data_IF_594106689648
#
_entry.id   IF_594106689648
#
_cell.length_a   1.000
_cell.length_b   1.000
_cell.length_c   1.000
_cell.angle_alpha   90.00
_cell.angle_beta   90.00
_cell.angle_gamma   90.00
#
_symmetry.space_group_name_H-M   'P 1'
#
loop_
_entity.id
_entity.type
_entity.pdbx_description
1 polymer ?
#
# COMPACT_ATOMS: atom_id res chain seq x y z
N UNK A 1 0.47 6.38 -19.12
CA UNK A 1 1.97 6.95 -18.72
C UNK A 1 1.67 8.33 -18.70
N UNK A 2 2.05 9.16 -17.66
CA UNK A 2 1.86 10.73 -17.72
C UNK A 2 3.22 11.02 -18.53
N UNK A 3 2.92 12.07 -19.31
CA UNK A 3 4.12 12.62 -20.25
C UNK A 3 4.78 12.97 -19.38
N UNK A 4 6.51 12.51 -19.99
CA UNK A 4 7.75 13.15 -19.01
C UNK A 4 8.04 14.00 -18.21
N UNK A 5 7.55 15.51 -19.10
CA UNK A 5 7.39 16.49 -18.25
C UNK A 5 6.33 17.00 -16.97
N UNK A 6 5.09 16.30 -17.12
CA UNK A 6 4.40 16.38 -16.26
C UNK A 6 4.59 15.88 -14.77
N UNK A 7 5.61 14.48 -14.75
CA UNK A 7 6.21 13.84 -13.68
C UNK A 7 7.62 14.86 -12.99
N UNK A 8 8.06 15.60 -14.20
CA UNK A 8 9.09 16.67 -13.61
C UNK A 8 8.55 18.23 -12.82
N UNK A 9 7.22 18.04 -13.69
CA UNK A 9 6.48 19.75 -12.78
C UNK A 9 5.31 19.24 -12.18
N UNK A 10 5.62 18.21 -11.58
CA UNK A 10 5.10 17.35 -10.13
C UNK A 10 6.12 17.08 -9.04
N UNK A 11 7.35 17.03 -9.56
CA UNK A 11 8.52 17.09 -8.62
C UNK A 11 8.95 17.89 -8.04
N UNK A 12 9.11 19.16 -9.14
CA UNK A 12 9.23 20.61 -8.34
C UNK A 12 8.83 21.47 -7.74
N UNK A 13 6.83 21.00 -7.48
CA UNK A 13 6.22 21.45 -6.94
C UNK A 13 5.70 21.09 -5.45
N UNK A 14 6.19 19.77 -5.27
CA UNK A 14 6.24 18.70 -4.53
C UNK A 14 7.11 19.26 -3.03
N UNK A 15 6.65 19.18 -1.63
CA UNK A 15 7.77 19.10 -0.84
C UNK A 15 7.62 17.48 -0.19
N UNK A 16 8.86 17.38 0.66
CA UNK A 16 8.94 16.06 1.25
C UNK A 16 9.09 16.58 2.57
N UNK A 17 8.58 15.97 3.45
CA UNK A 17 8.42 16.09 5.01
C UNK A 17 8.32 14.50 5.60
N UNK A 18 8.95 14.53 6.76
CA UNK A 18 8.56 13.41 7.99
C UNK A 18 7.60 13.71 8.73
N UNK A 19 6.76 12.71 8.32
CA UNK A 19 5.22 12.19 9.71
C UNK A 19 5.94 12.56 11.23
N UNK A 20 5.36 13.63 12.15
CA UNK A 20 5.87 13.46 13.48
C UNK A 20 4.86 12.29 14.42
N UNK A 21 3.80 12.10 13.60
CA UNK A 21 3.63 10.56 14.61
C UNK A 21 4.29 9.36 13.83
N UNK A 22 4.07 8.85 12.60
CA UNK A 22 4.82 7.87 12.45
C UNK A 22 5.97 7.81 11.95
N UNK A 23 6.93 8.72 12.03
CA UNK A 23 8.19 9.39 11.09
C UNK A 23 8.38 8.64 10.18
N UNK A 24 7.16 8.23 9.30
CA UNK A 24 7.45 8.62 7.92
C UNK A 24 7.33 9.29 6.82
N UNK A 25 8.07 9.34 5.98
CA UNK A 25 8.41 9.88 4.72
C UNK A 25 6.64 10.74 3.97
N UNK A 26 6.30 11.60 3.62
CA UNK A 26 5.33 12.09 3.46
C UNK A 26 5.81 13.31 2.16
N UNK A 27 4.76 13.24 1.25
CA UNK A 27 4.90 14.12 -0.17
C UNK A 27 3.69 14.72 0.06
N UNK A 28 3.56 16.28 -0.29
CA UNK A 28 2.59 16.89 -0.59
C UNK A 28 3.03 17.81 -1.73
N UNK A 29 2.05 18.43 -2.72
CA UNK A 29 1.96 18.93 -3.34
C UNK A 29 1.75 20.93 -2.81
N UNK A 30 2.98 21.85 -2.55
CA UNK A 30 3.01 22.52 -1.45
C UNK A 30 2.20 23.71 -2.29
N UNK A 31 2.45 24.38 -4.14
CA UNK A 31 2.04 25.28 -4.51
C UNK A 31 0.17 24.81 -4.91
N UNK A 32 0.08 23.12 -4.68
CA UNK A 32 -1.77 22.94 -4.54
C UNK A 32 -2.38 23.73 -3.22
N UNK A 33 -1.85 23.35 -2.32
CA UNK A 33 -2.30 23.61 -1.25
C UNK A 33 -2.14 25.19 -1.05
N UNK A 34 -1.18 25.92 -1.19
CA UNK A 34 -1.05 27.51 -0.98
C UNK A 34 -1.95 27.83 -1.95
N UNK A 35 -2.32 27.37 -3.45
CA UNK A 35 -3.51 28.31 -4.06
C UNK A 35 -5.07 28.04 -3.88
N UNK A 36 -4.94 26.69 -3.08
CA UNK A 36 -6.30 26.12 -3.45
C UNK A 36 -6.74 26.82 -1.68
N UNK A 37 -6.09 27.15 -0.59
CA UNK A 37 -6.21 27.55 1.14
C UNK A 37 -7.11 29.44 1.05
N UNK A 38 -6.56 29.88 0.38
CA UNK A 38 -6.92 31.65 0.46
C UNK A 38 -8.38 31.28 -0.34
N UNK A 39 -8.90 30.52 -1.43
CA UNK A 39 -10.42 30.54 -1.67
C UNK A 39 -11.23 29.51 -0.72
N UNK A 40 -11.28 28.57 0.11
CA UNK A 40 -11.13 27.67 0.65
C UNK A 40 -11.71 28.32 2.45
N UNK A 41 -10.61 29.62 2.64
CA UNK A 41 -10.58 30.12 3.66
C UNK A 41 -11.46 31.07 3.24
N UNK A 42 -12.04 31.79 2.48
CA UNK A 42 -13.43 32.82 1.87
C UNK A 42 -14.13 32.39 1.80
N UNK A 43 -14.02 31.03 1.39
CA UNK A 43 -16.11 30.30 1.15
C UNK A 43 -15.96 30.07 2.98
N UNK A 44 -14.99 29.42 3.96
CA UNK A 44 -15.35 29.09 5.45
C UNK A 44 -15.71 30.66 6.18
N UNK A 45 -15.75 31.21 5.73
CA UNK A 45 -15.86 32.31 6.42
C UNK A 45 -17.43 33.05 6.72
N UNK A 46 -17.95 32.29 5.50
CA UNK A 46 -19.20 32.31 4.91
C UNK A 46 -20.64 31.20 5.72
N UNK A 47 -19.47 30.70 5.97
CA UNK A 47 -20.23 29.09 6.16
C UNK A 47 -20.90 29.09 7.61
N UNK A 48 -21.85 28.62 7.88
CA UNK A 48 -22.22 28.19 9.92
C UNK A 48 -21.51 27.46 10.62
N UNK A 49 -20.65 26.39 9.51
CA UNK A 49 -20.02 25.17 10.26
C UNK A 49 -18.86 24.89 9.64
N UNK A 50 -17.83 24.28 10.07
CA UNK A 50 -16.73 24.02 8.93
C UNK A 50 -16.54 22.09 9.54
N UNK A 51 -16.16 21.56 8.54
CA UNK A 51 -15.69 19.93 8.81
C UNK A 51 -15.77 19.69 9.73
N UNK A 52 -14.29 20.37 10.33
CA UNK A 52 -13.45 19.96 11.44
C UNK A 52 -13.71 20.64 13.02
N UNK A 53 -14.59 21.19 13.29
CA UNK A 53 -14.91 22.63 14.31
C UNK A 53 -14.25 21.48 15.75
N UNK A 54 -15.63 20.79 15.64
CA UNK A 54 -15.13 20.14 16.95
C UNK A 54 -14.02 19.16 17.40
N UNK A 55 -13.01 18.96 16.43
CA UNK A 55 -11.78 18.36 16.43
C UNK A 55 -11.19 18.95 17.08
N UNK A 56 -10.26 19.36 18.05
CA UNK A 56 -9.11 20.38 18.70
C UNK A 56 -8.06 20.10 17.66
N UNK A 57 -7.12 21.39 17.90
CA UNK A 57 -5.70 21.59 17.19
C UNK A 57 -4.53 20.33 17.82
N UNK A 58 -4.92 20.21 19.03
CA UNK A 58 -4.11 19.12 20.09
C UNK A 58 -4.19 17.90 19.64
N UNK A 59 -5.49 17.00 19.19
CA UNK A 59 -5.56 15.87 18.16
C UNK A 59 -5.85 15.72 16.90
N UNK A 60 -5.76 16.82 16.50
CA UNK A 60 -5.20 17.05 14.98
C UNK A 60 -3.62 16.89 14.52
N UNK A 61 -2.83 17.46 15.64
CA UNK A 61 -1.42 17.30 15.94
C UNK A 61 -1.41 15.89 16.20
N UNK A 62 -1.80 15.21 17.23
CA UNK A 62 -1.42 13.99 17.97
C UNK A 62 -1.41 13.04 16.62
N UNK A 63 -2.45 12.93 16.11
CA UNK A 63 -3.10 12.16 14.91
C UNK A 63 -1.85 12.12 13.75
N UNK A 64 -0.45 13.36 13.76
CA UNK A 64 -0.09 13.58 12.96
C UNK A 64 -0.07 14.14 11.96
N UNK A 65 -1.29 15.09 12.17
CA UNK A 65 -1.45 16.34 11.23
C UNK A 65 -0.76 17.81 11.28
N UNK A 66 0.17 18.27 10.26
CA UNK A 66 1.32 18.91 10.43
C UNK A 66 0.53 20.23 10.20
N UNK A 67 1.07 21.43 10.47
CA UNK A 67 0.05 22.49 10.90
C UNK A 67 0.00 23.22 9.66
N UNK A 68 0.61 22.75 8.06
CA UNK A 68 -0.16 23.08 6.97
C UNK A 68 -1.37 22.54 6.39
N UNK A 69 -1.71 21.13 6.87
CA UNK A 69 -2.71 20.61 6.43
C UNK A 69 -3.72 21.25 7.47
N UNK A 70 -3.61 21.09 8.63
CA UNK A 70 -4.00 21.97 9.46
C UNK A 70 -5.14 23.03 9.30
N UNK A 71 -3.90 23.88 8.55
CA UNK A 71 -4.51 25.63 8.43
C UNK A 71 -5.80 24.80 6.67
N UNK A 72 -5.07 24.09 6.25
CA UNK A 72 -5.92 23.37 5.23
C UNK A 72 -7.90 22.84 5.80
N UNK A 73 -7.53 21.86 6.69
CA UNK A 73 -8.59 21.14 7.13
C UNK A 73 -9.40 22.30 8.10
N UNK A 74 -8.46 23.55 8.46
CA UNK A 74 -9.42 24.66 9.50
C UNK A 74 -10.28 25.53 8.40
N UNK A 75 -10.29 24.99 7.28
CA UNK A 75 -10.93 25.96 5.47
C UNK A 75 -11.66 25.01 4.78
N UNK A 76 -11.93 24.01 5.21
CA UNK A 76 -12.96 22.92 4.74
C UNK A 76 -14.43 22.79 5.64
N UNK A 77 -15.05 22.88 4.62
CA UNK A 77 -16.62 22.89 5.22
C UNK A 77 -17.51 21.58 4.69
N UNK A 78 -16.97 21.15 3.92
CA UNK A 78 -17.57 20.22 3.19
C UNK A 78 -16.55 18.47 2.97
N UNK A 79 -17.11 17.25 3.10
CA UNK A 79 -16.07 16.08 2.83
C UNK A 79 -15.97 16.12 0.92
N UNK A 80 -16.48 17.18 0.14
CA UNK A 80 -16.12 16.92 -1.16
C UNK A 80 -15.01 17.78 -1.52
N UNK A 81 -14.68 18.81 -0.82
CA UNK A 81 -13.27 19.51 -1.07
C UNK A 81 -12.50 18.66 -0.28
N UNK A 82 -12.39 18.13 0.69
CA UNK A 82 -11.37 17.23 1.24
C UNK A 82 -10.82 15.99 -0.15
N UNK A 83 -11.71 15.36 -0.99
CA UNK A 83 -11.99 14.49 -2.14
C UNK A 83 -11.05 14.80 -3.04
N UNK A 84 -11.50 16.51 -3.28
CA UNK A 84 -10.56 17.19 -4.26
C UNK A 84 -9.47 17.38 -3.88
N UNK A 85 -8.97 17.18 -2.75
CA UNK A 85 -7.47 17.55 -1.96
C UNK A 85 -6.75 16.86 -2.29
N UNK A 86 -7.24 15.28 -2.33
CA UNK A 86 -6.30 14.05 -2.37
C UNK A 86 -5.08 14.23 -2.61
N UNK A 87 -4.81 14.75 -4.04
CA UNK A 87 -3.78 14.56 -4.78
C UNK A 87 -2.39 15.46 -4.27
N UNK A 88 -3.16 16.52 -3.69
CA UNK A 88 -2.32 17.70 -2.96
C UNK A 88 -1.51 17.36 -1.93
N UNK A 89 -2.35 16.66 -0.93
CA UNK A 89 -2.17 16.36 0.90
C UNK A 89 -1.20 15.22 0.84
N UNK A 90 -0.13 14.79 1.47
CA UNK A 90 -0.06 14.12 2.19
C UNK A 90 -0.69 12.61 2.29
N UNK A 91 -0.45 11.27 1.28
CA UNK A 91 -1.86 10.38 1.73
C UNK A 91 -2.24 10.06 3.25
N UNK A 92 -1.17 9.90 4.26
CA UNK A 92 -1.98 9.79 5.79
C UNK A 92 -2.29 10.16 6.38
N UNK A 93 -1.75 11.97 6.04
CA UNK A 93 -2.96 13.06 6.68
C UNK A 93 -4.08 13.24 5.95
N UNK A 94 -4.22 12.84 4.39
CA UNK A 94 -6.09 12.74 4.11
C UNK A 94 -6.35 12.07 4.76
N UNK A 95 -6.00 10.58 4.65
CA UNK A 95 -6.82 9.58 5.26
C UNK A 95 -6.99 9.66 6.79
N UNK A 96 -6.22 10.07 7.42
CA UNK A 96 -6.61 10.59 8.90
C UNK A 96 -7.48 11.48 8.99
N UNK A 97 -7.82 12.37 7.67
CA UNK A 97 -9.09 13.79 7.68
C UNK A 97 -10.21 13.05 7.43
N UNK A 98 -10.02 11.97 6.59
CA UNK A 98 -11.11 11.15 5.85
C UNK A 98 -12.10 10.12 7.16
N UNK A 99 -11.11 9.65 7.95
CA UNK A 99 -11.80 8.68 8.82
C UNK A 99 -12.96 9.99 9.97
N UNK A 100 -11.65 11.28 10.40
CA UNK A 100 -12.74 12.60 10.83
C UNK A 100 -13.79 12.95 10.64
N UNK A 101 -13.68 12.75 9.30
CA UNK A 101 -15.04 13.39 8.61
C UNK A 101 -16.17 12.24 7.95
N UNK A 102 -15.63 11.47 8.06
CA UNK A 102 -16.64 10.00 8.06
C UNK A 102 -17.65 10.03 9.98
N UNK A 103 -16.90 10.71 10.83
CA UNK A 103 -17.64 10.65 12.14
C UNK A 103 -16.69 9.81 13.02
N UNK A 104 -15.86 9.46 12.57
CA UNK A 104 -14.97 8.37 13.64
C UNK A 104 -14.26 9.86 14.43
N UNK A 105 -13.96 9.69 15.94
CA UNK A 105 -13.64 10.07 16.63
C UNK A 105 -12.14 10.10 16.71
N UNK A 106 -11.36 11.28 17.27
CA UNK A 106 -9.67 11.01 17.27
C UNK A 106 -9.27 9.71 17.76
N UNK A 107 -9.57 9.15 19.00
CA UNK A 107 -9.32 7.47 19.39
C UNK A 107 -9.94 6.48 18.64
N UNK A 108 -10.73 6.51 17.79
CA UNK A 108 -10.99 5.26 17.43
C UNK A 108 -10.17 5.58 16.07
N UNK A 109 -9.65 6.53 15.27
CA UNK A 109 -8.53 7.17 14.16
C UNK A 109 -7.41 6.57 14.61
N UNK A 110 -7.11 7.05 15.72
CA UNK A 110 -5.65 6.61 16.76
C UNK A 110 -5.19 5.30 16.57
N UNK A 111 -6.93 4.70 16.70
CA UNK A 111 -6.84 2.82 16.85
C UNK A 111 -6.44 2.09 15.64
N UNK A 112 -6.96 2.91 14.91
CA UNK A 112 -6.74 1.97 13.57
C UNK A 112 -5.67 2.48 12.82
N UNK A 113 -4.79 3.77 13.09
CA UNK A 113 -3.25 4.09 13.22
C UNK A 113 -2.35 3.70 13.82
N UNK A 114 -2.83 2.99 15.09
CA UNK A 114 -2.05 2.51 16.33
C UNK A 114 -0.77 1.66 16.08
N UNK A 115 -0.94 0.75 14.99
CA UNK A 115 -0.01 -0.22 14.59
C UNK A 115 1.48 0.85 13.87
N UNK A 116 1.36 2.14 13.56
CA UNK A 116 2.50 2.85 12.49
C UNK A 116 2.56 3.90 13.61
N UNK A 117 1.95 4.18 14.50
CA UNK A 117 2.26 5.88 15.53
C UNK A 117 3.48 5.15 16.44
N UNK A 118 4.52 5.82 16.46
CA UNK A 118 5.64 5.73 17.40
C UNK A 118 5.34 6.15 18.77
N UNK A 119 5.69 5.32 19.84
CA UNK A 119 5.36 5.80 20.96
C UNK A 119 6.61 6.75 21.81
N UNK A 120 7.58 6.98 20.92
CA UNK A 120 8.46 7.97 21.33
C UNK A 120 8.58 9.50 20.22
N UNK A 121 9.37 9.73 20.61
CA UNK A 121 9.49 11.35 19.75
C UNK A 121 10.05 10.94 18.20
N UNK A 122 9.44 11.58 17.09
CA UNK A 122 10.36 11.83 16.23
C UNK A 122 11.19 12.54 15.99
N UNK A 123 12.39 12.01 15.38
CA UNK A 123 13.28 13.41 15.19
C UNK A 123 13.23 13.90 13.29
N UNK A 124 12.46 14.33 13.00
CA UNK A 124 11.90 14.95 11.74
C UNK A 124 13.23 15.08 10.54
N UNK A 125 14.36 15.65 11.68
CA UNK A 125 15.97 15.63 10.51
C UNK A 125 16.42 14.88 10.31
N UNK A 126 16.13 13.55 10.72
CA UNK A 126 17.15 12.11 10.91
C UNK A 126 15.72 11.34 9.45
N UNK A 127 16.81 11.89 8.15
CA UNK A 127 16.16 11.46 6.63
C UNK A 127 16.15 9.69 6.64
N UNK A 128 17.45 9.48 7.08
CA UNK A 128 17.41 7.80 7.04
C UNK A 128 16.53 7.37 7.82
N UNK A 129 16.62 7.49 9.27
CA UNK A 129 15.50 6.88 9.88
C UNK A 129 13.92 6.61 9.49
N UNK A 130 13.55 7.87 8.63
CA UNK A 130 12.32 8.10 8.03
C UNK A 130 12.25 7.62 7.00
N UNK A 131 13.03 7.22 6.01
CA UNK A 131 13.84 6.44 4.92
C UNK A 131 13.08 4.82 5.45
N UNK A 132 13.46 4.68 6.43
CA UNK A 132 13.76 3.06 6.89
C UNK A 132 12.31 2.84 6.89
N UNK A 133 11.46 3.71 7.79
CA UNK A 133 9.93 3.75 7.92
C UNK A 133 9.35 3.56 6.84
N UNK A 134 9.72 4.27 5.89
CA UNK A 134 8.92 4.55 4.17
C UNK A 134 9.51 3.30 3.28
N UNK A 135 10.39 2.26 3.53
CA UNK A 135 10.61 1.25 2.50
C UNK A 135 9.87 0.85 1.77
N UNK A 136 8.70 1.72 2.39
CA UNK A 136 7.24 0.71 0.85
C UNK A 136 6.83 1.55 -0.23
N UNK A 137 7.34 3.04 0.17
CA UNK A 137 7.42 4.18 -0.80
C UNK A 137 8.20 4.61 -1.35
N UNK A 138 9.71 4.80 -0.28
CA UNK A 138 10.64 5.42 -1.10
C UNK A 138 12.02 4.21 -0.69
N UNK A 139 12.60 4.74 -2.34
CA UNK A 139 13.94 4.31 -2.41
C UNK A 139 15.31 4.66 -2.15
N UNK A 140 16.24 5.03 -1.41
CA UNK A 140 17.28 6.03 -1.86
C UNK A 140 18.21 5.22 -2.82
N UNK A 141 18.90 6.97 -3.43
CA UNK A 141 19.49 6.40 -5.18
C UNK A 141 20.44 7.16 -4.82
N UNK A 142 21.41 7.23 -5.15
CA UNK A 142 23.07 7.26 -5.22
C UNK A 142 23.18 7.88 -7.03
N UNK A 143 22.76 8.59 -7.11
CA UNK A 143 22.94 8.89 -9.06
C UNK A 143 22.25 8.22 -10.12
N UNK A 144 21.97 8.38 -11.17
CA UNK A 144 21.21 8.25 -12.26
C UNK A 144 21.69 6.94 -12.66
N UNK A 145 22.60 5.59 -12.39
CA UNK A 145 22.82 4.84 -12.78
C UNK A 145 22.54 3.38 -11.87
N UNK A 146 22.61 3.68 -10.25
CA UNK A 146 21.59 3.66 -9.47
C UNK A 146 19.84 3.65 -9.48
N UNK A 147 19.36 4.91 -9.76
CA UNK A 147 18.31 5.26 -10.20
C UNK A 147 17.71 3.98 -11.46
N UNK A 148 18.82 3.78 -12.93
CA UNK A 148 18.03 2.90 -13.22
C UNK A 148 18.17 1.77 -13.34
N UNK A 149 18.88 1.10 -12.48
CA UNK A 149 18.18 -0.23 -11.43
C UNK A 149 17.48 0.04 -10.97
N UNK A 150 17.09 0.90 -9.93
CA UNK A 150 16.24 0.68 -9.21
C UNK A 150 14.78 0.69 -10.12
N UNK A 151 14.86 1.39 -11.44
CA UNK A 151 13.15 1.19 -12.44
C UNK A 151 13.80 -0.10 -13.32
N UNK A 152 15.12 -0.88 -13.38
CA UNK A 152 14.80 -2.15 -14.15
C UNK A 152 14.22 -2.99 -13.34
N UNK A 153 14.35 -3.34 -11.72
CA UNK A 153 14.03 -3.90 -10.65
C UNK A 153 12.83 -4.20 -10.11
N UNK A 154 11.73 -3.12 -9.93
CA UNK A 154 10.54 -2.36 -9.30
C UNK A 154 9.32 -2.82 -9.25
N UNK A 155 8.88 -2.14 -10.51
CA UNK A 155 7.81 -2.97 -11.04
C UNK A 155 7.90 -5.03 -10.92
N UNK A 156 8.74 -5.45 -11.02
CA UNK A 156 8.41 -6.65 -10.61
C UNK A 156 8.10 -7.08 -9.37
N UNK A 157 9.00 -6.11 -8.49
CA UNK A 157 8.63 -6.25 -7.05
C UNK A 157 7.26 -5.78 -6.27
N UNK A 158 6.87 -4.39 -7.39
CA UNK A 158 5.86 -4.14 -7.15
C UNK A 158 4.27 -5.20 -7.17
N UNK A 159 4.68 -5.76 -8.29
CA UNK A 159 3.60 -6.95 -8.55
C UNK A 159 3.60 -8.28 -7.69
N UNK A 160 4.17 -8.32 -6.74
CA UNK A 160 4.60 -9.43 -5.84
C UNK A 160 4.53 -8.64 -4.32
N UNK A 161 4.46 -7.28 -4.38
CA UNK A 161 4.71 -6.30 -2.76
C UNK A 161 2.99 -7.01 -2.22
N UNK A 162 3.84 -7.74 -1.29
CA UNK A 162 2.96 -8.10 0.24
C UNK A 162 2.54 -7.01 1.09
N UNK A 163 1.11 -6.30 0.75
CA UNK A 163 0.63 -5.54 2.27
C UNK A 163 0.83 -5.65 3.53
N UNK A 164 1.41 -5.39 4.68
CA UNK A 164 1.42 -5.78 5.65
C UNK A 164 0.41 -6.25 6.40
N UNK A 165 -0.91 -5.65 6.11
CA UNK A 165 -2.12 -6.17 6.90
C UNK A 165 -2.22 -7.47 6.40
N UNK A 166 -1.72 -8.17 5.48
CA UNK A 166 -1.91 -9.34 4.68
C UNK A 166 -1.26 -10.30 5.02
N UNK A 167 0.02 -9.99 5.72
CA UNK A 167 1.28 -10.99 6.67
C UNK A 167 0.43 -11.24 7.28
N UNK A 168 -0.82 -11.25 8.24
CA UNK A 168 -0.84 -12.08 9.19
C UNK A 168 -1.70 -13.19 8.39
N UNK A 169 -2.46 -12.98 7.11
CA UNK A 169 -3.20 -14.29 6.68
C UNK A 169 -2.17 -14.88 5.95
N UNK A 170 -1.02 -14.86 5.43
CA UNK A 170 0.45 -15.23 4.91
C UNK A 170 0.79 -16.44 6.00
N UNK A 171 1.05 -15.53 7.03
CA UNK A 171 1.94 -16.08 8.00
C UNK A 171 1.27 -17.11 8.55
N UNK A 172 -0.43 -17.04 9.10
CA UNK A 172 -1.20 -18.18 9.89
C UNK A 172 -1.08 -19.48 9.99
N UNK A 173 -1.46 -20.02 11.28
CA UNK A 173 -1.54 -21.68 10.87
C UNK A 173 -3.00 -22.20 10.85
N UNK A 174 -3.40 -22.38 9.73
CA UNK A 174 -5.00 -22.54 9.87
C UNK A 174 -4.76 -24.23 10.01
N UNK A 175 -5.94 -25.14 11.08
CA UNK A 175 -6.11 -26.93 11.27
C UNK A 175 -7.27 -27.00 10.66
N UNK A 176 -7.19 -26.07 9.41
CA UNK A 176 -7.86 -26.58 8.19
C UNK A 176 -8.21 -25.43 6.91
N UNK A 177 -9.21 -26.34 5.99
CA UNK A 177 -9.44 -25.05 5.11
C UNK A 177 -9.86 -23.60 5.42
N UNK A 178 -8.87 -22.47 4.75
CA UNK A 178 -8.95 -21.23 4.67
C UNK A 178 -9.68 -20.62 3.53
N UNK A 179 -10.69 -19.36 4.00
CA UNK A 179 -10.84 -18.78 2.41
C UNK A 179 -10.99 -17.24 2.97
N UNK A 180 -10.10 -16.34 2.18
CA UNK A 180 -9.66 -15.31 2.16
C UNK A 180 -10.42 -14.55 0.53
N UNK A 181 -10.90 -13.72 1.18
CA UNK A 181 -11.97 -12.58 0.27
C UNK A 181 -11.59 -10.54 0.47
N UNK A 182 -12.06 -10.71 -1.32
CA UNK A 182 -11.39 -8.48 -0.71
C UNK A 182 -12.05 -8.79 -2.13
N UNK A 183 -12.30 -7.54 -2.30
CA UNK A 183 -12.65 -6.90 -3.95
C UNK A 183 -11.52 -6.94 -4.70
N UNK A 184 -12.38 -6.34 -6.38
CA UNK A 184 -11.22 -6.18 -7.34
C UNK A 184 -9.64 -5.37 -6.40
N UNK A 185 -8.30 -5.52 -6.88
CA UNK A 185 -7.12 -5.31 -7.06
C UNK A 185 -6.78 -5.48 -5.64
N UNK A 186 -7.34 -5.93 -4.60
CA UNK A 186 -7.06 -5.92 -3.15
C UNK A 186 -5.41 -6.96 -2.97
N UNK A 187 -5.17 -7.56 -4.22
CA UNK A 187 -3.38 -8.26 -3.97
C UNK A 187 -4.16 -9.37 -3.32
N UNK A 188 -5.31 -10.01 -3.50
CA UNK A 188 -5.49 -11.54 -3.53
C UNK A 188 -4.19 -12.37 -4.04
N UNK A 189 -3.99 -12.16 -5.12
CA UNK A 189 -2.76 -12.87 -6.39
C UNK A 189 -1.57 -13.12 -5.20
N UNK A 190 -1.54 -11.59 -5.02
CA UNK A 190 -0.13 -11.89 -3.94
C UNK A 190 -0.02 -12.62 -2.84
N UNK A 191 -1.17 -12.60 -2.08
CA UNK A 191 -1.59 -13.35 -0.85
C UNK A 191 -1.53 -14.58 -1.16
N UNK A 192 -1.46 -15.48 -1.76
CA UNK A 192 -1.93 -16.62 -2.47
C UNK A 192 0.35 -17.21 -3.20
N UNK A 193 0.69 -16.39 -3.63
CA UNK A 193 2.01 -16.75 -3.99
C UNK A 193 3.04 -16.60 -2.92
N UNK A 194 2.99 -15.43 -2.10
CA UNK A 194 3.46 -15.58 -0.53
C UNK A 194 3.23 -16.55 0.62
N UNK A 195 1.56 -17.28 0.08
CA UNK A 195 1.57 -18.30 1.24
C UNK A 195 1.90 -19.66 0.68
N UNK A 196 2.06 -19.53 -0.76
CA UNK A 196 2.61 -21.10 -1.17
C UNK A 196 4.34 -20.97 -0.71
N UNK A 197 4.90 -20.10 -0.46
CA UNK A 197 6.44 -19.81 -0.44
C UNK A 197 6.65 -19.64 1.22
N UNK A 198 5.86 -19.30 2.05
CA UNK A 198 5.49 -19.51 3.52
C UNK A 198 5.11 -21.27 3.35
N UNK A 199 4.39 -22.14 2.83
CA UNK A 199 4.09 -22.91 3.24
C UNK A 199 5.01 -24.25 2.69
N UNK A 200 5.76 -23.94 1.25
CA UNK A 200 6.84 -24.72 1.14
C UNK A 200 7.85 -24.40 1.87
N UNK A 201 8.37 -23.10 2.53
CA UNK A 201 9.37 -23.21 3.48
C UNK A 201 9.43 -24.22 4.70
N UNK A 202 8.05 -24.49 5.11
CA UNK A 202 7.73 -25.53 6.13
C UNK A 202 7.95 -26.44 5.69
N UNK A 203 8.53 -26.99 4.95
CA UNK A 203 8.74 -28.38 4.61
C UNK A 203 7.77 -29.68 4.66
N UNK A 204 6.69 -29.23 5.14
CA UNK A 204 5.52 -30.16 5.28
C UNK A 204 5.01 -30.87 4.07
N UNK A 205 5.22 -30.87 3.00
CA UNK A 205 4.76 -31.49 1.56
C UNK A 205 4.90 -30.87 0.51
N UNK A 206 4.70 -30.90 -0.27
CA UNK A 206 4.22 -29.80 -1.94
C UNK A 206 3.12 -29.20 -1.61
N UNK A 207 3.54 -28.34 -2.48
CA UNK A 207 2.48 -26.85 -2.08
C UNK A 207 1.15 -27.15 -3.88
N UNK A 208 0.77 -27.19 -3.85
CA UNK A 208 -0.59 -26.71 -5.29
C UNK A 208 -1.04 -25.76 -5.41
N UNK A 209 -0.43 -24.63 -5.75
CA UNK A 209 -1.17 -23.20 -6.64
C UNK A 209 -2.46 -23.64 -7.82
N UNK A 210 -3.81 -23.44 -7.78
CA UNK A 210 -4.22 -23.73 -8.69
C UNK A 210 -4.74 -22.46 -9.75
N UNK A 211 -4.95 -22.51 -10.84
CA UNK A 211 -6.04 -21.01 -10.62
C UNK A 211 -6.75 -21.52 -12.72
N UNK A 212 -7.67 -20.78 -13.17
CA UNK A 212 -8.15 -21.05 -14.55
C UNK A 212 -7.71 -21.52 -15.69
N UNK A 213 -6.96 -20.33 -15.76
CA UNK A 213 -6.26 -20.12 -17.26
C UNK A 213 -4.74 -20.48 -17.09
N UNK A 214 -3.77 -21.21 -18.64
CA UNK A 214 -2.76 -20.90 -18.86
C UNK A 214 -2.25 -19.70 -18.43
N UNK A 215 -2.33 -18.44 -19.12
CA UNK A 215 -1.80 -16.94 -19.10
C UNK A 215 -2.29 -16.87 -17.43
N UNK A 216 -2.73 -16.88 -16.08
CA UNK A 216 -2.65 -16.86 -14.94
C UNK A 216 -1.89 -17.62 -14.72
N UNK A 217 -1.63 -18.55 -15.18
CA UNK A 217 -0.33 -19.64 -14.29
C UNK A 217 0.85 -19.58 -15.04
N UNK A 218 1.19 -18.84 -16.19
CA UNK A 218 2.37 -18.27 -15.94
C UNK A 218 2.63 -16.77 -15.42
N UNK A 219 1.12 -16.18 -15.49
CA UNK A 219 1.58 -15.07 -14.25
C UNK A 219 2.16 -15.05 -12.96
N UNK A 220 1.13 -16.97 -12.48
CA UNK A 220 1.60 -17.20 -10.84
C UNK A 220 2.63 -17.79 -11.25
N UNK A 221 3.61 -18.02 -12.06
CA UNK A 221 5.05 -18.30 -12.16
C UNK A 221 6.38 -17.28 -11.37
N UNK A 222 5.29 -16.48 -12.78
CA UNK A 222 6.66 -15.42 -12.74
C UNK A 222 6.43 -14.64 -11.60
N UNK A 223 5.39 -14.60 -10.87
CA UNK A 223 5.34 -14.05 -9.62
C UNK A 223 6.50 -14.80 -8.53
N UNK A 224 6.38 -16.15 -8.51
CA UNK A 224 6.99 -17.24 -7.83
C UNK A 224 8.39 -16.48 -7.99
N UNK A 225 8.87 -16.91 -9.44
CA UNK A 225 10.11 -16.48 -9.51
C UNK A 225 10.51 -14.79 -9.12
N UNK A 226 9.89 -14.34 -8.66
CA UNK A 226 10.41 -13.45 -7.98
C UNK A 226 10.34 -13.03 -6.60
N UNK A 227 9.81 -14.23 -5.85
CA UNK A 227 9.32 -14.01 -4.17
C UNK A 227 10.61 -15.45 -3.83
N UNK A 228 10.66 -16.38 -4.70
CA UNK A 228 11.37 -17.88 -4.45
C UNK A 228 13.07 -17.80 -4.71
N UNK A 229 14.04 -17.38 -3.80
CA UNK A 229 15.60 -17.56 -4.22
C UNK A 229 16.18 -18.60 -3.85
N UNK A 230 15.13 -19.97 -2.94
CA UNK A 230 16.07 -21.14 -3.22
C UNK A 230 14.89 -22.16 -3.81
N UNK A 231 16.04 -22.99 -4.47
CA UNK A 231 15.60 -24.13 -5.64
C UNK A 231 14.87 -25.25 -5.00
N UNK A 232 15.17 -25.51 -3.48
CA UNK A 232 14.76 -26.45 -3.26
C UNK A 232 13.39 -26.21 -3.00
N UNK A 233 13.05 -24.87 -2.42
CA UNK A 233 11.87 -24.40 -2.18
C UNK A 233 10.90 -23.89 -3.19
N UNK A 234 11.37 -23.71 -4.18
CA UNK A 234 10.58 -23.84 -5.74
C UNK A 234 10.12 -24.98 -6.43
N UNK A 235 10.85 -26.01 -5.90
CA UNK A 235 10.83 -27.18 -6.27
C UNK A 235 9.51 -27.98 -5.37
N UNK A 236 9.04 -27.70 -4.30
CA UNK A 236 8.14 -27.98 -3.97
C UNK A 236 6.75 -27.12 -4.36
N UNK A 237 7.01 -26.36 -4.91
CA UNK A 237 5.97 -25.41 -5.39
C UNK A 237 5.05 -25.80 -6.77
N UNK A 238 4.05 -26.08 -7.36
CA UNK A 238 3.57 -26.64 -8.23
C UNK A 238 2.41 -25.51 -8.49
N UNK A 239 2.40 -24.90 -9.94
CA UNK A 239 1.53 -24.17 -10.51
C UNK A 239 1.19 -24.54 -11.25
N UNK A 240 -0.67 -25.06 -12.06
CA UNK A 240 -1.49 -25.20 -12.83
C UNK A 240 -2.63 -24.66 -12.87
N UNK A 241 -2.87 -24.92 -14.29
CA UNK A 241 -4.16 -24.85 -13.98
C UNK A 241 -5.38 -26.09 -14.02
N UNK A 242 -6.46 -25.74 -13.54
CA UNK A 242 -7.65 -27.07 -13.07
C UNK A 242 -7.57 -27.62 -14.29
N UNK A 243 -7.72 -27.51 -15.62
CA UNK A 243 -7.98 -27.91 -17.01
C UNK A 243 -6.61 -29.44 -16.84
N UNK A 244 -5.61 -28.23 -16.86
CA UNK A 244 -4.44 -29.45 -17.07
C UNK A 244 -4.04 -30.38 -15.55
N UNK A 245 -4.28 -30.04 -14.73
CA UNK A 245 -4.56 -31.12 -13.20
C UNK A 245 -5.14 -32.14 -13.34
N UNK A 246 -6.58 -32.07 -14.00
CA UNK A 246 -7.69 -32.81 -14.22
C UNK A 246 -7.68 -33.89 -15.18
N UNK A 247 -6.56 -33.52 -16.47
CA UNK A 247 -6.50 -34.28 -17.45
C UNK A 247 -5.25 -35.25 -16.83
N UNK A 248 -4.49 -35.03 -16.13
CA UNK A 248 -3.23 -35.31 -16.36
C UNK A 248 -3.53 -36.39 -14.99
N UNK A 249 -4.48 -36.25 -14.14
CA UNK A 249 -5.12 -37.08 -13.28
C UNK A 249 -5.76 -38.40 -14.07
N UNK A 250 -6.70 -38.26 -14.36
CA UNK A 250 -6.81 -38.93 -15.17
C UNK A 250 -6.43 -39.40 -16.36
N UNK A 251 -5.18 -39.16 -17.11
CA UNK A 251 -4.63 -40.04 -17.99
C UNK A 251 -3.85 -40.31 -16.72
N UNK A 252 -2.85 -40.39 -15.23
CA UNK A 252 -2.73 -40.82 -14.77
C UNK A 252 -3.32 -42.49 -14.64
N UNK A 253 -4.42 -42.80 -14.55
CA UNK A 253 -6.00 -43.68 -13.78
C UNK A 253 -5.97 -44.33 -14.96
N UNK A 254 -6.27 -43.82 -16.06
CA UNK A 254 -6.87 -43.99 -17.29
C UNK A 254 -5.81 -44.56 -18.61
N UNK A 255 -4.84 -44.02 -18.76
CA UNK A 255 -3.77 -44.13 -19.82
C UNK A 255 -4.41 -42.88 -20.84
N UNK A 256 -3.65 -42.84 -21.67
CA UNK A 256 -4.18 -41.91 -22.96
C UNK A 256 -5.44 -42.23 -23.64
N UNK A 257 -6.48 -40.94 -23.56
CA UNK A 257 -7.49 -41.17 -24.82
C UNK A 257 -7.25 -42.23 -25.95
N UNK A 258 -7.90 -43.59 -26.22
CA UNK A 258 -8.13 -44.04 -27.26
C UNK A 258 -9.12 -43.27 -28.44
N UNK A 259 -8.93 -42.56 -29.62
CA UNK A 259 -10.02 -42.23 -30.15
C UNK A 259 -10.57 -43.19 -30.88
#
# INVERSE_FOLDING_TARGET
>A
MLPHDDAYAWAQRSNVSVNTATGGIEIRDEEAIDRALPQLAKAAEKAESRLFDKISDADLTRLGIDHKTRAFARALTNPGQLDEAKSALPETQWDVLCGLAAGFTPDEVWADLGAQILNEPVDTEDLDAAVLRSRDRVVLVNGPEELMNVFAYPFATWRVYLHPTQRAVVDASYKGPARVTGGPGTGKTVVVLHRAHVLAKRNEGRVLVTTFTSTLTDTLRSGLDMIVDDDEVDERIEVSNVDRLAHRIFRRKHGPRTC
#
